data_IF_128370828219
#
_entry.id   IF_128370828219
#
_cell.length_a   1.000
_cell.length_b   1.000
_cell.length_c   1.000
_cell.angle_alpha   90.00
_cell.angle_beta   90.00
_cell.angle_gamma   90.00
#
_symmetry.space_group_name_H-M   'P 1'
#
loop_
_entity.id
_entity.type
_entity.pdbx_description
1 polymer ?
#
# COMPACT_ATOMS: atom_id res chain seq x y z
N UNK A 1 6.78 -26.84 2.67
CA UNK A 1 7.08 -25.07 2.90
C UNK A 1 6.69 -24.08 3.72
N UNK A 2 7.45 -24.62 4.48
CA UNK A 2 7.05 -23.78 6.14
C UNK A 2 8.30 -23.28 6.00
N UNK A 3 8.49 -21.72 6.38
CA UNK A 3 9.19 -21.36 7.14
C UNK A 3 8.41 -19.80 7.64
N UNK A 4 7.91 -19.77 8.88
CA UNK A 4 7.50 -18.89 9.82
C UNK A 4 8.98 -18.30 10.13
N UNK A 5 9.42 -17.60 9.54
CA UNK A 5 10.32 -17.08 9.63
C UNK A 5 9.57 -16.12 11.13
N UNK A 6 10.42 -16.48 12.38
CA UNK A 6 10.02 -15.87 13.83
C UNK A 6 10.33 -13.88 13.28
N UNK A 7 9.67 -13.17 13.83
CA UNK A 7 9.25 -12.40 13.17
C UNK A 7 9.90 -11.27 13.96
N UNK A 8 11.09 -11.08 13.59
CA UNK A 8 11.61 -9.39 13.85
C UNK A 8 10.88 -8.34 13.52
N UNK A 9 10.20 -7.13 14.47
CA UNK A 9 9.68 -6.25 14.09
C UNK A 9 10.05 -5.37 12.76
N UNK A 10 9.18 -5.52 11.78
CA UNK A 10 9.52 -4.84 10.00
C UNK A 10 9.53 -3.44 10.51
N UNK A 11 10.43 -2.75 10.19
CA UNK A 11 11.01 -1.57 10.20
C UNK A 11 11.00 -0.47 9.31
N UNK A 12 10.48 0.52 8.57
CA UNK A 12 10.57 0.94 7.31
C UNK A 12 10.19 2.25 7.39
N UNK A 13 10.38 2.98 6.27
CA UNK A 13 9.81 4.82 6.34
C UNK A 13 9.55 5.23 4.79
N UNK A 14 8.89 6.17 5.03
CA UNK A 14 9.00 6.87 3.15
C UNK A 14 10.47 7.82 3.11
N UNK A 15 10.50 7.62 1.73
CA UNK A 15 12.04 8.38 1.49
C UNK A 15 12.42 9.68 1.68
N UNK A 16 10.92 10.33 1.67
CA UNK A 16 11.19 11.57 2.69
C UNK A 16 11.97 12.20 4.14
N UNK A 17 11.51 10.78 4.76
CA UNK A 17 12.68 10.78 5.94
C UNK A 17 11.54 11.33 7.07
N UNK A 18 9.93 12.04 6.98
CA UNK A 18 9.45 12.55 7.96
C UNK A 18 8.33 10.97 8.22
N UNK A 19 8.34 9.98 7.74
CA UNK A 19 7.09 8.96 8.12
C UNK A 19 8.29 7.90 8.17
N UNK A 20 8.45 7.00 9.46
CA UNK A 20 8.72 6.34 9.98
C UNK A 20 7.54 5.19 10.50
N UNK A 21 7.74 3.64 10.47
CA UNK A 21 6.66 2.84 11.23
C UNK A 21 7.99 1.65 11.40
N UNK A 22 7.02 0.80 12.57
CA UNK A 22 7.42 -0.58 13.13
C UNK A 22 6.08 -1.14 13.41
N UNK A 23 5.88 -2.61 12.58
CA UNK A 23 5.13 -3.49 12.76
C UNK A 23 5.98 -4.89 13.16
N UNK A 24 5.07 -5.02 14.54
CA UNK A 24 5.69 -5.99 15.07
C UNK A 24 5.06 -7.48 14.62
N UNK A 25 4.62 -7.66 13.33
CA UNK A 25 3.69 -9.11 13.12
C UNK A 25 3.75 -8.94 11.25
N UNK A 26 3.81 -10.30 11.09
CA UNK A 26 4.41 -10.83 9.70
C UNK A 26 3.12 -10.39 8.59
N UNK A 27 2.89 -9.99 7.64
CA UNK A 27 1.76 -9.47 6.59
C UNK A 27 1.10 -10.73 6.32
N UNK A 28 -0.37 -10.17 6.23
CA UNK A 28 -1.38 -11.63 5.83
C UNK A 28 -1.35 -12.52 4.81
N UNK A 29 -1.15 -10.90 3.79
CA UNK A 29 -0.80 -11.06 2.54
C UNK A 29 0.54 -10.43 2.02
N UNK A 30 1.03 -11.00 0.88
CA UNK A 30 2.10 -9.98 -0.03
C UNK A 30 2.08 -10.47 -1.18
N UNK A 31 1.61 -9.40 -2.69
CA UNK A 31 1.06 -9.82 -3.93
C UNK A 31 2.01 -8.69 -4.57
N UNK A 32 2.06 -8.36 -5.89
CA UNK A 32 2.51 -7.62 -6.85
C UNK A 32 0.92 -7.38 -7.66
N UNK A 33 0.63 -6.03 -7.39
CA UNK A 33 -0.36 -6.00 -8.34
C UNK A 33 -0.48 -5.04 -9.36
N UNK A 34 -0.55 -5.97 -10.32
CA UNK A 34 -0.28 -5.49 -11.85
C UNK A 34 -1.42 -4.29 -12.78
N UNK A 35 -2.71 -4.55 -11.88
CA UNK A 35 -3.74 -3.52 -12.73
C UNK A 35 -3.46 -2.20 -12.74
N UNK A 36 -4.17 -1.27 -13.91
CA UNK A 36 -3.41 -0.59 -14.09
C UNK A 36 -3.25 0.72 -13.15
N UNK A 37 -4.02 0.65 -12.09
CA UNK A 37 -4.39 1.90 -10.96
C UNK A 37 -3.05 1.62 -10.66
N UNK A 38 -2.74 0.38 -9.76
CA UNK A 38 -1.69 0.30 -9.33
C UNK A 38 -0.34 0.45 -10.50
N UNK A 39 -0.34 0.61 -11.90
CA UNK A 39 0.56 0.77 -12.49
C UNK A 39 0.58 2.52 -12.16
N UNK A 40 -0.40 3.19 -12.33
CA UNK A 40 -0.19 4.77 -12.46
C UNK A 40 -0.10 5.37 -11.47
N UNK A 41 -0.39 4.68 -10.18
CA UNK A 41 -0.11 4.88 -8.86
C UNK A 41 1.25 5.20 -8.65
N UNK A 42 1.89 4.02 -8.79
CA UNK A 42 3.50 3.68 -8.10
C UNK A 42 4.53 3.95 -9.39
N UNK A 43 4.16 4.26 -10.90
CA UNK A 43 4.54 4.87 -11.99
C UNK A 43 5.66 3.56 -12.63
N UNK A 44 5.00 2.43 -11.98
CA UNK A 44 5.83 1.04 -12.40
C UNK A 44 4.95 0.24 -12.94
N UNK A 45 5.47 -1.16 -13.59
CA UNK A 45 5.01 -2.25 -14.17
C UNK A 45 3.82 -3.01 -13.20
N UNK A 46 4.50 -2.87 -11.91
CA UNK A 46 3.43 -3.51 -10.69
C UNK A 46 3.91 -2.89 -9.48
N UNK A 47 3.07 -2.74 -8.62
CA UNK A 47 3.76 -1.90 -7.32
C UNK A 47 2.88 -3.74 -6.06
N UNK A 48 3.96 -3.36 -5.10
CA UNK A 48 4.15 -4.61 -4.12
C UNK A 48 3.17 -3.95 -2.94
N UNK A 49 2.06 -5.31 -2.87
CA UNK A 49 0.82 -4.54 -1.48
C UNK A 49 2.12 -5.98 -0.37
N UNK A 50 2.08 -4.94 0.79
CA UNK A 50 1.66 -5.95 2.42
C UNK A 50 1.15 -5.84 2.76
N UNK A 51 -0.35 -6.38 3.13
CA UNK A 51 -1.50 -6.19 3.99
C UNK A 51 -0.98 -6.39 5.17
N UNK A 52 -1.50 -5.71 6.03
CA UNK A 52 -1.46 -6.10 7.67
C UNK A 52 -3.15 -6.33 8.17
N UNK A 53 -3.27 -6.42 9.52
CA UNK A 53 -4.72 -6.19 10.58
C UNK A 53 -4.56 -4.82 10.78
N UNK A 54 -5.84 -4.19 10.42
CA UNK A 54 -5.77 -3.03 10.61
C UNK A 54 -6.03 -2.57 12.03
N UNK A 55 -6.56 -3.52 12.44
CA UNK A 55 -7.03 -2.95 14.40
C UNK A 55 -5.74 -3.24 15.01
N UNK A 56 -4.47 -3.80 14.45
CA UNK A 56 -2.82 -3.60 14.83
C UNK A 56 -1.76 -3.11 14.52
N UNK A 57 -2.77 -1.63 13.47
CA UNK A 57 -1.21 -0.84 13.25
C UNK A 57 -0.97 -0.16 13.96
N UNK A 58 0.15 0.48 14.47
CA UNK A 58 0.68 1.47 15.71
C UNK A 58 -0.63 2.79 15.38
N UNK A 59 -1.86 3.59 16.56
CA UNK A 59 -2.12 4.32 16.55
C UNK A 59 -1.52 5.74 15.67
N UNK A 60 -0.19 6.13 16.01
CA UNK A 60 0.32 6.89 15.10
C UNK A 60 0.83 7.15 13.64
N UNK A 61 -0.40 6.12 13.03
CA UNK A 61 0.23 6.07 11.41
C UNK A 61 1.39 7.34 10.83
N UNK A 62 2.45 6.33 11.27
CA UNK A 62 3.62 7.67 11.37
C UNK A 62 3.22 8.65 10.68
N UNK A 63 3.28 9.84 11.93
CA UNK A 63 3.04 11.37 11.38
C UNK A 63 2.80 11.89 9.85
N UNK A 64 1.69 11.47 9.34
CA UNK A 64 1.05 11.56 7.94
C UNK A 64 -0.12 10.84 7.92
N UNK A 65 -1.55 11.19 8.47
CA UNK A 65 -2.72 10.49 7.94
C UNK A 65 -2.51 9.70 6.64
N UNK A 66 -2.89 8.42 6.82
CA UNK A 66 -2.35 7.94 5.39
C UNK A 66 -4.13 8.41 4.84
N UNK A 67 -3.95 9.53 3.85
CA UNK A 67 -4.85 9.63 2.74
C UNK A 67 -5.73 8.03 2.28
N UNK A 68 -6.87 8.22 2.73
CA UNK A 68 -7.46 6.95 1.88
C UNK A 68 -8.42 7.25 0.28
N UNK A 69 -7.03 6.99 -0.13
CA UNK A 69 -7.72 6.72 -1.81
C UNK A 69 -8.82 6.10 -2.18
N UNK A 70 -10.00 6.43 -0.99
CA UNK A 70 -11.26 5.47 -1.78
C UNK A 70 -11.73 6.28 -2.90
N UNK A 71 -11.56 5.12 -3.97
CA UNK A 71 -12.60 5.78 -5.36
C UNK A 71 -13.89 5.57 -5.28
N UNK A 72 -14.83 6.21 -5.16
CA UNK A 72 -16.42 5.17 -5.37
C UNK A 72 -15.93 4.26 -6.25
N UNK A 73 -17.14 2.72 -6.00
CA UNK A 73 -16.89 2.03 -6.84
C UNK A 73 -17.32 2.06 -8.18
N UNK A 74 -17.32 3.44 -8.91
CA UNK A 74 -18.13 3.64 -10.64
C UNK A 74 -17.43 4.42 -10.76
N UNK A 75 -16.28 5.09 -10.99
CA UNK A 75 -15.37 5.61 -11.92
C UNK A 75 -14.77 4.78 -12.68
N UNK A 76 -15.92 4.60 -13.91
CA UNK A 76 -15.74 3.66 -14.53
C UNK A 76 -14.05 3.76 -15.98
N UNK A 77 -13.69 3.00 -16.24
CA UNK A 77 -12.42 3.16 -17.01
C UNK A 77 -12.82 3.56 -18.44
N UNK A 78 -14.09 3.81 -18.40
CA UNK A 78 -14.21 3.89 -20.08
C UNK A 78 -14.55 5.71 -20.49
N UNK A 79 -14.14 6.65 -19.36
CA UNK A 79 -13.80 8.09 -20.57
C UNK A 79 -12.74 8.31 -21.57
N UNK A 80 -13.74 8.37 -22.66
CA UNK A 80 -12.67 8.47 -23.97
C UNK A 80 -11.47 9.66 -23.89
N UNK A 81 -10.56 9.28 -23.73
CA UNK A 81 -9.10 9.78 -23.88
C UNK A 81 -9.62 11.39 -24.43
N UNK A 82 -10.07 11.41 -24.97
CA UNK A 82 -10.32 12.70 -26.01
C UNK A 82 -10.96 14.02 -24.99
N UNK A 83 -11.34 13.46 -23.57
CA UNK A 83 -11.80 14.42 -22.88
C UNK A 83 -10.91 15.01 -22.25
N UNK A 84 -9.33 14.70 -21.90
CA UNK A 84 -8.55 15.64 -21.74
C UNK A 84 -7.75 16.47 -22.03
N UNK A 85 -7.94 17.35 -22.21
CA UNK A 85 -7.40 18.68 -22.97
C UNK A 85 -8.21 19.99 -22.31
#
# INVERSE_FOLDING_TARGET
MSQVMSAAPITGGCLCGRIHYTIDRSPRIVCHCHCRMCQLAGGALFLTWATFDASRLPADGGQGRPSTNRRPPAAGISAPIAARR
#
